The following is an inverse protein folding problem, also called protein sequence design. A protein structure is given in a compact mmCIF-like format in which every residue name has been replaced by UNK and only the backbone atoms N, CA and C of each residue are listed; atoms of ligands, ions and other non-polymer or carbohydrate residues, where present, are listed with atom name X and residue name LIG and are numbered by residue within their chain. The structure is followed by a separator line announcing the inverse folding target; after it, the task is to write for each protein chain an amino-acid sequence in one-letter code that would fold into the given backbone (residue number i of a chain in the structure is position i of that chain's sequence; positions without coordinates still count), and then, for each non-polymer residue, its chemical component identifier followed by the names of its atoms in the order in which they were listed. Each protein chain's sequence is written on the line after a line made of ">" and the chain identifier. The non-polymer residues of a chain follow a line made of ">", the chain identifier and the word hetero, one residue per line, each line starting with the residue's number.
data_IF_056053643749
#
_entry.id   IF_056053643749
#
_cell.length_a   1.000
_cell.length_b   1.000
_cell.length_c   1.000
_cell.angle_alpha   90.00
_cell.angle_beta   90.00
_cell.angle_gamma   90.00
#
_symmetry.space_group_name_H-M   'P 1'
#
loop_
_entity.id
_entity.type
_entity.pdbx_description
1 polymer ?
#
# COMPACT_ATOMS: atom_id res chain seq x y z
N UNK A 1 -9.51 -1.79 3.51
CA UNK A 1 -10.04 -2.97 4.44
C UNK A 1 -9.00 -3.00 5.54
N UNK A 2 -7.22 -2.72 5.17
CA UNK A 2 -6.68 -2.86 5.73
C UNK A 2 -6.78 -2.01 7.61
N UNK A 3 -6.49 -0.61 6.96
CA UNK A 3 -5.86 0.42 7.77
C UNK A 3 -7.50 0.90 8.16
N UNK A 4 -8.93 1.34 7.39
CA UNK A 4 -9.60 1.59 7.97
C UNK A 4 -10.22 0.12 9.18
N UNK A 5 -10.09 -0.88 8.83
CA UNK A 5 -10.44 -2.37 9.63
C UNK A 5 -9.51 -2.09 11.06
N UNK A 6 -8.68 -1.46 11.14
CA UNK A 6 -7.92 -1.57 12.41
C UNK A 6 -7.87 -0.11 12.90
N UNK A 7 -8.57 0.87 12.04
CA UNK A 7 -8.95 1.82 12.85
C UNK A 7 -10.71 1.67 13.68
N UNK A 8 -11.59 0.63 13.02
CA UNK A 8 -12.38 0.37 13.19
C UNK A 8 -12.23 -0.57 15.31
N UNK A 9 -11.50 -1.48 15.06
CA UNK A 9 -11.14 -2.27 15.93
C UNK A 9 -10.11 -1.35 17.21
N UNK A 10 -9.52 -0.98 17.00
CA UNK A 10 -8.20 -0.22 17.75
C UNK A 10 -8.64 1.50 17.93
N UNK A 11 -9.14 2.50 17.41
CA UNK A 11 -9.25 3.61 17.58
C UNK A 11 -8.42 4.31 17.00
N UNK A 12 -8.41 5.79 17.71
CA UNK A 12 -7.86 7.07 17.26
C UNK A 12 -6.21 6.50 16.72
N UNK A 13 -5.88 5.70 17.81
CA UNK A 13 -4.32 5.38 18.14
C UNK A 13 -3.51 5.56 16.59
N UNK A 14 -4.21 4.11 16.03
CA UNK A 14 -4.06 3.87 14.88
C UNK A 14 -3.88 5.06 13.71
N UNK A 15 -5.24 5.80 13.75
CA UNK A 15 -5.29 6.56 12.73
C UNK A 15 -3.88 7.89 13.09
N UNK A 16 -3.63 8.15 14.05
CA UNK A 16 -2.02 9.00 14.12
C UNK A 16 -1.12 8.46 14.00
N UNK A 17 -0.79 6.66 14.35
CA UNK A 17 -0.12 5.83 13.84
C UNK A 17 0.50 6.48 12.50
N UNK A 18 -0.56 5.93 11.76
CA UNK A 18 -0.63 5.81 10.07
C UNK A 18 -0.69 7.42 9.65
N UNK A 19 -1.26 8.42 10.16
CA UNK A 19 -0.69 9.95 9.87
C UNK A 19 0.66 10.28 9.93
N UNK A 20 1.44 9.96 11.15
CA UNK A 20 2.91 10.38 10.98
C UNK A 20 3.71 9.53 10.54
N UNK A 21 3.24 7.97 10.12
CA UNK A 21 4.04 7.56 9.19
C UNK A 21 4.36 7.83 7.25
N UNK A 22 2.92 7.92 7.26
CA UNK A 22 3.01 8.56 5.44
C UNK A 22 3.97 10.05 5.88
N UNK A 23 4.04 11.10 6.08
CA UNK A 23 4.68 12.30 6.13
C UNK A 23 6.18 11.72 6.30
N UNK A 24 6.73 10.93 7.39
CA UNK A 24 7.87 10.32 7.58
C UNK A 24 8.48 9.65 6.32
N UNK A 25 7.68 8.95 5.63
CA UNK A 25 7.85 7.92 4.80
C UNK A 25 8.31 8.79 3.19
N UNK A 26 7.26 10.12 3.28
CA UNK A 26 7.79 10.66 2.27
C UNK A 26 8.90 11.44 2.06
N UNK A 27 9.28 12.20 3.34
CA UNK A 27 11.14 12.58 3.59
C UNK A 27 12.05 12.02 3.48
N UNK A 28 11.71 10.64 3.63
CA UNK A 28 12.84 9.34 3.65
C UNK A 28 12.93 8.95 2.38
N UNK A 29 11.96 9.05 1.53
CA UNK A 29 11.97 8.36 0.47
C UNK A 29 12.43 9.72 -1.17
N UNK A 30 11.47 10.95 -0.82
CA UNK A 30 12.41 12.28 -1.38
C UNK A 30 14.07 12.34 -1.01
N UNK A 31 14.90 12.40 0.20
CA UNK A 31 15.64 12.26 0.41
C UNK A 31 17.07 10.79 0.04
N UNK A 32 16.17 10.02 0.22
CA UNK A 32 16.87 8.87 -0.17
C UNK A 32 16.82 8.20 -1.51
N UNK A 33 15.52 8.27 -2.09
CA UNK A 33 15.39 7.54 -3.23
C UNK A 33 16.02 8.61 -4.22
N UNK A 34 16.30 9.93 -4.22
CA UNK A 34 16.76 10.71 -5.22
C UNK A 34 18.87 10.56 -5.11
N UNK A 35 19.13 10.18 -4.04
CA UNK A 35 20.36 9.65 -3.96
C UNK A 35 20.80 8.51 -4.62
N UNK A 36 19.74 7.37 -4.35
CA UNK A 36 19.89 6.31 -4.84
C UNK A 36 19.49 6.22 -6.25
N UNK A 37 18.88 6.82 -7.01
CA UNK A 37 18.43 6.89 -8.04
C UNK A 37 19.64 7.88 -8.83
N UNK A 38 20.18 8.29 -8.74
CA UNK A 38 21.28 9.33 -8.98
C UNK A 38 22.60 8.22 -9.11
N UNK A 39 22.79 7.39 -8.29
CA UNK A 39 24.01 6.43 -8.60
C UNK A 39 23.23 5.40 -9.59
N UNK A 40 22.38 5.27 -9.30
CA UNK A 40 21.86 3.56 -10.17
C UNK A 40 21.61 4.15 -11.95
N UNK A 41 21.89 5.68 -11.68
CA UNK A 41 21.90 5.96 -13.32
C UNK A 41 23.72 5.98 -14.09
N UNK A 42 24.22 6.45 -12.74
CA UNK A 42 25.44 6.60 -13.50
C UNK A 42 26.34 5.13 -13.30
N UNK A 43 25.73 4.42 -12.65
CA UNK A 43 26.15 2.74 -12.83
C UNK A 43 25.45 2.13 -13.80
N UNK A 44 24.25 2.66 -14.76
CA UNK A 44 23.39 1.67 -15.64
C UNK A 44 22.41 0.95 -15.28
N UNK A 45 22.38 0.31 -13.83
CA UNK A 45 21.82 -0.18 -13.10
C UNK A 45 20.49 -0.14 -13.23
N UNK A 46 19.50 -0.97 -13.32
CA UNK A 46 17.49 -0.56 -13.92
C UNK A 46 17.08 -1.70 -12.32
N UNK A 47 17.65 -2.63 -11.83
CA UNK A 47 17.19 -2.88 -11.23
C UNK A 47 17.76 -3.04 -9.27
N UNK A 48 16.79 -3.16 -8.77
CA UNK A 48 17.47 -3.39 -6.87
C UNK A 48 18.72 -3.87 -6.88
N UNK A 49 18.39 -5.31 -7.38
CA UNK A 49 19.62 -6.60 -6.75
C UNK A 49 20.88 -6.24 -8.01
N UNK A 50 20.32 -5.76 -9.06
CA UNK A 50 21.60 -5.46 -10.16
C UNK A 50 22.69 -3.73 -9.75
N UNK A 51 22.10 -3.32 -9.11
CA UNK A 51 22.98 -2.35 -7.96
C UNK A 51 23.40 -2.70 -6.66
N UNK A 52 23.03 -3.51 -6.37
CA UNK A 52 23.70 -4.21 -5.30
C UNK A 52 24.63 -5.07 -5.32
N UNK A 53 24.83 -5.70 -6.23
CA UNK A 53 25.57 -6.72 -7.17
C UNK A 53 26.66 -5.59 -7.86
N UNK A 54 26.58 -4.47 -8.38
CA UNK A 54 27.42 -3.67 -8.92
C UNK A 54 28.34 -2.70 -7.73
N UNK A 55 27.78 -2.45 -6.59
CA UNK A 55 28.43 -2.22 -5.56
C UNK A 55 28.96 -2.71 -4.85
N UNK A 56 29.32 -4.04 -4.87
CA UNK A 56 29.61 -4.97 -4.38
C UNK A 56 31.14 -5.09 -5.27
N UNK A 57 31.21 -4.66 -6.12
CA UNK A 57 32.62 -4.27 -6.95
C UNK A 57 32.36 -5.14 -8.20
N UNK A 58 31.46 -5.53 -8.95
CA UNK A 58 31.44 -6.07 -10.09
C UNK A 58 32.02 -7.48 -10.29
N UNK A 59 31.50 -8.85 -10.30
CA UNK A 59 32.62 -10.27 -10.17
C UNK A 59 32.06 -11.27 -10.07
N UNK A 60 32.52 -12.16 -9.64
CA UNK A 60 31.85 -13.78 -9.18
C UNK A 60 30.91 -13.52 -8.18
N UNK A 61 31.19 -12.27 -6.92
CA UNK A 61 30.54 -12.71 -5.71
C UNK A 61 29.67 -11.45 -5.76
N UNK A 62 29.80 -10.53 -6.61
CA UNK A 62 28.71 -9.28 -7.10
C UNK A 62 27.43 -10.20 -8.10
N UNK A 63 27.86 -11.19 -8.59
CA UNK A 63 26.85 -11.76 -9.37
C UNK A 63 25.67 -13.09 -8.43
N UNK A 64 26.34 -13.34 -7.83
CA UNK A 64 26.21 -14.19 -6.34
C UNK A 64 25.38 -13.64 -5.74
N UNK A 65 25.40 -12.19 -5.04
CA UNK A 65 25.18 -11.23 -4.33
C UNK A 65 23.68 -10.92 -4.99
N UNK A 66 23.63 -10.54 -6.39
CA UNK A 66 22.43 -9.82 -6.59
C UNK A 66 21.66 -11.11 -6.95
N UNK A 67 21.82 -12.84 -7.64
CA UNK A 67 21.03 -13.48 -7.54
C UNK A 67 20.52 -14.08 -6.32
N UNK A 68 20.96 -13.65 -4.86
CA UNK A 68 20.49 -13.78 -3.94
C UNK A 68 19.57 -12.72 -3.07
N UNK A 69 19.65 -11.44 -3.51
CA UNK A 69 19.04 -10.34 -3.46
C UNK A 69 17.71 -10.16 -4.20
N UNK A 70 17.64 -10.87 -5.67
CA UNK A 70 16.85 -11.15 -6.97
C UNK A 70 16.00 -12.07 -6.17
N UNK A 71 16.20 -12.93 -5.62
CA UNK A 71 15.44 -14.21 -5.26
C UNK A 71 14.89 -13.65 -3.72
N UNK A 72 15.14 -13.15 -2.93
CA UNK A 72 14.50 -12.43 -1.41
C UNK A 72 13.92 -11.64 -2.01
N UNK A 73 14.29 -10.64 -3.27
CA UNK A 73 12.98 -9.44 -4.05
C UNK A 73 11.69 -10.22 -4.48
N UNK A 74 12.21 -11.45 -4.68
CA UNK A 74 10.62 -12.00 -5.65
C UNK A 74 10.04 -12.71 -4.41
N UNK A 75 10.48 -13.49 -3.76
CA UNK A 75 9.58 -14.16 -2.64
C UNK A 75 9.06 -12.99 -1.94
N UNK A 76 9.54 -11.74 -1.36
CA UNK A 76 8.83 -10.49 -1.15
C UNK A 76 7.63 -10.01 -1.57
N UNK A 77 7.76 -10.25 -2.90
CA UNK A 77 6.73 -9.53 -4.03
C UNK A 77 5.70 -10.51 -3.80
N UNK A 78 6.12 -11.70 -3.72
CA UNK A 78 5.06 -12.93 -4.24
C UNK A 78 4.10 -12.80 -2.40
N UNK A 79 4.54 -12.87 -1.46
CA UNK A 79 4.38 -12.81 -0.46
C UNK A 79 3.02 -11.43 -0.38
N UNK A 80 3.55 -10.34 -0.38
CA UNK A 80 2.82 -9.09 -0.58
C UNK A 80 1.85 -8.92 -1.81
N UNK A 81 2.15 -9.97 -3.07
CA UNK A 81 1.06 -10.11 -3.79
C UNK A 81 -0.58 -11.15 -3.60
N UNK A 82 -0.04 -12.01 -2.41
CA UNK A 82 -0.77 -12.66 -1.96
C UNK A 82 -2.13 -12.18 -1.21
N UNK A 83 -1.37 -11.22 -0.31
CA UNK A 83 -2.03 -9.99 0.07
C UNK A 83 -3.64 -9.46 -0.75
N UNK A 84 -2.63 -8.86 -1.24
CA UNK A 84 -3.52 -8.00 -2.27
C UNK A 84 -4.38 -8.49 -3.50
N UNK A 85 -4.29 -9.90 -3.46
CA UNK A 85 -5.10 -10.39 -4.22
C UNK A 85 -6.14 -10.93 -3.22
N UNK A 86 -5.93 -11.44 -1.88
CA UNK A 86 -7.09 -11.19 -1.27
C UNK A 86 -7.86 -9.78 -0.73
N UNK A 87 -7.48 -8.98 -0.69
CA UNK A 87 -8.36 -8.00 -0.67
C UNK A 87 -8.84 -7.54 -1.93
N UNK A 88 -8.44 -7.53 -2.95
CA UNK A 88 -9.23 -7.03 -4.39
C UNK A 88 -10.28 -8.11 -4.59
N UNK A 89 -9.80 -9.34 -4.12
CA UNK A 89 -10.99 -10.70 -4.21
C UNK A 89 -12.19 -10.50 -3.48
N UNK A 90 -11.69 -10.11 -1.90
CA UNK A 90 -12.74 -10.22 -1.08
C UNK A 90 -13.85 -8.85 -1.53
N UNK A 91 -13.32 -7.50 -2.17
CA UNK A 91 -13.80 -6.29 -3.01
C UNK A 91 -14.50 -6.46 -3.99
N UNK A 92 -14.41 -7.23 -5.10
CA UNK A 92 -15.11 -8.12 -5.99
C UNK A 92 -16.18 -8.96 -5.60
N UNK A 93 -16.07 -9.16 -4.38
CA UNK A 93 -16.94 -10.24 -4.43
C UNK A 93 -18.19 -9.65 -3.69
N UNK A 94 -18.02 -8.59 -2.96
CA UNK A 94 -18.65 -7.91 -1.84
C UNK A 94 -19.77 -6.76 -3.24
N UNK A 95 -18.99 -6.57 -4.32
CA UNK A 95 -19.32 -6.13 -5.12
C UNK A 95 -20.54 -6.52 -6.36
N UNK A 96 -19.70 -7.33 -6.58
CA UNK A 96 -20.45 -8.13 -7.56
C UNK A 96 -21.40 -9.25 -7.16
N UNK A 97 -21.38 -9.62 -5.74
CA UNK A 97 -22.15 -10.74 -5.06
C UNK A 97 -21.86 -12.17 -5.45
N UNK A 98 -21.05 -12.26 -5.56
CA UNK A 98 -20.23 -13.56 -5.91
C UNK A 98 -19.46 -14.32 -5.20
N UNK A 99 -19.10 -15.75 -5.33
CA UNK A 99 -17.67 -16.17 -4.10
C UNK A 99 -16.79 -15.74 -4.53
N UNK A 100 -15.89 -15.58 -2.97
CA UNK A 100 -14.75 -15.11 -3.01
C UNK A 100 -13.56 -15.60 -3.91
N UNK A 101 -13.51 -16.59 -4.02
CA UNK A 101 -12.54 -17.21 -4.71
C UNK A 101 -12.78 -17.52 -6.85
N UNK A 102 -14.01 -16.96 -6.90
CA UNK A 102 -14.44 -16.70 -8.35
C UNK A 102 -14.53 -15.28 -8.81
N UNK A 103 -14.35 -14.25 -7.80
CA UNK A 103 -13.84 -13.16 -7.83
C UNK A 103 -12.51 -12.80 -7.89
N UNK A 104 -11.92 -13.22 -6.88
CA UNK A 104 -10.24 -13.15 -7.00
C UNK A 104 -9.71 -13.58 -8.29
N UNK A 105 -9.92 -14.81 -8.91
CA UNK A 105 -9.60 -15.01 -10.22
C UNK A 105 -10.11 -14.37 -11.79
N UNK A 106 -11.54 -13.76 -11.18
CA UNK A 106 -11.98 -12.89 -12.15
C UNK A 106 -11.05 -11.19 -12.37
N UNK A 107 -10.75 -10.78 -10.92
CA UNK A 107 -10.18 -9.54 -10.79
C UNK A 107 -8.59 -9.86 -11.39
N UNK A 108 -7.79 -10.65 -10.70
CA UNK A 108 -6.34 -11.56 -11.46
C UNK A 108 -6.22 -11.68 -12.86
N UNK A 109 -7.32 -11.98 -13.53
CA UNK A 109 -7.58 -12.06 -14.98
C UNK A 109 -7.44 -10.80 -15.69
N UNK A 110 -8.60 -9.92 -15.39
CA UNK A 110 -8.28 -8.92 -15.73
C UNK A 110 -7.09 -7.67 -15.32
N UNK A 111 -6.77 -8.12 -14.48
CA UNK A 111 -5.09 -7.49 -14.19
C UNK A 111 -3.80 -8.14 -15.41
N UNK A 112 -4.02 -9.40 -15.13
CA UNK A 112 -2.71 -9.94 -16.40
C UNK A 112 -3.05 -9.58 -17.77
N UNK A 113 -4.80 -9.52 -18.22
CA UNK A 113 -4.74 -9.17 -19.77
C UNK A 113 -4.27 -7.62 -20.11
N UNK A 114 -4.47 -6.47 -19.26
CA UNK A 114 -4.14 -4.89 -19.05
C UNK A 114 -2.79 -5.14 -19.27
N UNK A 115 -1.94 -5.63 -17.54
CA UNK A 115 -0.66 -5.49 -18.11
C UNK A 115 0.11 -6.40 -18.84
N UNK A 116 0.30 -6.70 -19.55
CA UNK A 116 0.69 -7.91 -20.45
C UNK A 116 0.43 -6.99 -22.05
N UNK A 117 -0.90 -6.39 -22.53
CA UNK A 117 -1.19 -5.85 -23.43
C UNK A 117 -0.45 -4.58 -23.37
N UNK A 118 -0.29 -3.95 -21.97
CA UNK A 118 -0.06 -2.37 -21.86
C UNK A 118 1.26 -2.15 -21.39
N UNK A 119 2.28 -3.35 -21.06
CA UNK A 119 3.19 -3.37 -20.25
C UNK A 119 3.43 -1.93 -19.33
N UNK A 120 4.73 -1.36 -19.24
CA UNK A 120 4.81 -0.42 -17.77
C UNK A 120 4.17 0.48 -18.33
N UNK A 121 3.93 0.97 -19.35
CA UNK A 121 3.35 3.01 -20.10
C UNK A 121 1.58 2.68 -19.51
N UNK A 122 0.94 1.71 -19.62
CA UNK A 122 -0.14 0.96 -18.81
C UNK A 122 -0.33 0.61 -18.05
N UNK A 123 0.75 0.32 -16.60
CA UNK A 123 0.46 0.20 -15.37
C UNK A 123 0.61 1.98 -14.60
N UNK A 124 1.70 2.52 -15.60
CA UNK A 124 1.50 3.72 -15.25
C UNK A 124 0.28 4.88 -15.60
N UNK A 125 -0.02 4.62 -16.29
CA UNK A 125 -1.22 4.81 -16.43
C UNK A 125 -2.67 4.43 -15.34
N UNK A 126 -2.77 3.38 -15.40
CA UNK A 126 -3.80 2.99 -14.27
C UNK A 126 -3.29 3.44 -12.86
N UNK A 127 -2.12 3.33 -13.10
CA UNK A 127 -1.87 3.55 -11.94
C UNK A 127 -2.29 5.49 -11.21
N UNK A 128 -1.99 6.32 -11.86
CA UNK A 128 -2.24 7.74 -12.35
C UNK A 128 -3.52 7.80 -11.35
N UNK A 129 -4.67 7.27 -12.62
CA UNK A 129 -6.09 7.27 -12.33
C UNK A 129 -6.26 6.34 -11.15
N UNK A 130 -5.95 5.50 -10.36
CA UNK A 130 -6.11 4.84 -8.98
C UNK A 130 -5.80 5.99 -7.82
N UNK A 131 -4.96 6.55 -8.56
CA UNK A 131 -4.33 7.76 -7.17
C UNK A 131 -5.48 8.79 -7.42
N UNK A 132 -6.01 9.40 -8.58
CA UNK A 132 -6.71 9.96 -8.69
C UNK A 132 -7.88 10.13 -8.03
N UNK A 133 -8.59 8.61 -8.65
CA UNK A 133 -9.76 8.19 -8.36
C UNK A 133 -9.73 7.50 -6.59
N UNK A 134 -8.67 7.49 -5.68
CA UNK A 134 -9.00 7.34 -4.45
C UNK A 134 -8.71 8.52 -3.53
N UNK A 135 -8.01 9.75 -4.32
CA UNK A 135 -7.85 11.20 -3.79
C UNK A 135 -9.36 11.77 -3.65
N UNK A 136 -10.25 11.22 -4.73
CA UNK A 136 -11.46 12.01 -4.68
C UNK A 136 -12.14 11.42 -4.08
N UNK A 137 -12.59 9.95 -4.15
CA UNK A 137 -12.98 9.12 -3.07
C UNK A 137 -13.06 9.80 -1.69
N UNK A 138 -11.73 9.83 -1.54
CA UNK A 138 -11.35 10.18 0.12
C UNK A 138 -11.93 11.71 0.71
N UNK A 139 -11.98 12.92 -0.38
CA UNK A 139 -12.55 13.96 -0.30
C UNK A 139 -14.07 14.07 -0.29
N UNK A 140 -14.45 13.11 -1.00
CA UNK A 140 -15.94 13.07 -1.00
C UNK A 140 -16.77 12.05 0.53
N UNK A 141 -15.93 11.08 0.63
CA UNK A 141 -16.19 11.19 2.15
C UNK A 141 -15.99 11.82 2.89
N UNK A 142 -14.86 12.43 3.65
CA UNK A 142 -14.25 13.66 4.07
C UNK A 142 -15.33 14.50 4.11
N UNK A 143 -15.91 15.41 2.83
CA UNK A 143 -17.45 15.99 2.95
C UNK A 143 -18.50 15.48 3.65
N UNK A 144 -18.60 14.49 3.21
CA UNK A 144 -20.23 13.65 3.34
C UNK A 144 -20.03 13.66 5.23
N UNK A 145 -19.39 12.71 5.44
CA UNK A 145 -18.72 13.19 6.63
C UNK A 145 -19.38 14.26 7.81
N UNK A 146 -18.49 14.80 7.33
CA UNK A 146 -18.45 16.22 8.04
C UNK A 146 -19.82 17.32 7.74
N UNK A 147 -20.97 16.63 7.20
CA UNK A 147 -21.92 17.53 6.37
C UNK A 147 -23.21 16.63 7.27
N UNK A 148 -22.70 15.03 7.32
CA UNK A 148 -23.96 14.43 8.01
C UNK A 148 -24.18 14.09 9.98
N UNK A 149 -23.21 14.48 10.25
CA UNK A 149 -23.31 14.46 11.77
C UNK A 149 -21.89 15.14 12.36
N UNK A 150 -22.97 16.18 13.43
CA UNK A 150 -22.76 16.77 14.11
C UNK A 150 -21.15 16.41 15.10
N UNK A 151 -19.92 17.44 14.88
CA UNK A 151 -18.91 16.99 15.46
C UNK A 151 -18.92 16.22 16.90
N UNK A 152 -19.59 16.74 18.02
CA UNK A 152 -19.66 16.72 18.90
C UNK A 152 -20.67 15.52 18.68
N UNK A 153 -21.83 14.74 18.60
CA UNK A 153 -22.59 14.18 18.50
C UNK A 153 -21.97 12.77 18.01
N UNK A 154 -21.30 13.07 17.05
CA UNK A 154 -20.16 12.35 17.37
C UNK A 154 -19.34 11.48 17.87
N UNK A 155 -18.49 12.35 18.95
CA UNK A 155 -17.65 12.15 19.67
C UNK A 155 -18.78 11.29 21.21
N UNK A 156 -19.81 12.03 20.99
CA UNK A 156 -20.86 11.58 22.08
C UNK A 156 -21.31 9.87 21.69
N UNK A 157 -21.56 9.37 20.42
CA UNK A 157 -21.46 8.26 20.08
C UNK A 157 -20.56 7.02 19.95
N UNK A 158 -19.53 7.81 19.57
CA UNK A 158 -18.07 6.93 19.71
C UNK A 158 -17.41 6.79 21.49
N UNK A 159 -18.13 7.61 22.38
CA UNK A 159 -17.94 7.34 23.72
C UNK A 159 -18.93 6.55 24.04
N UNK A 160 -19.90 6.60 23.39
CA UNK A 160 -21.08 5.89 23.88
C UNK A 160 -21.01 4.61 23.54
N UNK A 161 -20.16 3.98 22.47
CA UNK A 161 -19.69 2.51 21.49
C UNK A 161 -18.48 2.01 22.80
N UNK A 162 -17.46 2.72 22.59
CA UNK A 162 -16.29 2.33 23.26
C UNK A 162 -15.40 4.07 23.94
N UNK A 163 -14.77 4.09 25.12
CA UNK A 163 -14.15 5.67 25.82
C UNK A 163 -12.80 5.02 25.47
N UNK A 164 -12.22 4.00 25.11
CA UNK A 164 -11.26 3.48 24.58
C UNK A 164 -10.60 3.93 23.31
N UNK A 165 -11.80 4.12 22.19
CA UNK A 165 -10.92 4.39 21.08
C UNK A 165 -10.75 5.67 20.56
N UNK A 166 -11.49 6.80 21.72
CA UNK A 166 -11.10 8.02 21.60
C UNK A 166 -9.95 8.46 23.20
N UNK A 167 -9.71 7.68 24.10
CA UNK A 167 -9.05 8.31 24.94
C UNK A 167 -8.20 6.83 25.32
N UNK A 168 -7.45 5.91 24.67
CA UNK A 168 -6.85 5.07 24.69
C UNK A 168 -6.13 5.02 26.44
N UNK A 169 -6.19 3.82 27.30
CA UNK A 169 -5.64 4.14 28.63
C UNK A 169 -3.94 3.33 28.42
N UNK A 170 -3.81 2.92 27.22
CA UNK A 170 -2.55 2.45 26.92
C UNK A 170 -2.33 2.59 25.69
N UNK A 171 -0.79 2.94 25.25
CA UNK A 171 -0.23 3.07 24.30
C UNK A 171 0.47 2.01 23.22
N UNK A 172 0.11 0.80 24.13
CA UNK A 172 0.52 -0.89 23.09
C UNK A 172 -0.42 -0.37 21.86
N UNK A 173 0.52 -0.69 20.90
CA UNK A 173 -0.14 -1.21 19.33
C UNK A 173 -0.41 -2.83 19.34
N UNK A 174 -1.32 -3.40 19.29
CA UNK A 174 -1.85 -4.59 20.28
C UNK A 174 -1.98 -5.17 21.18
#
# INVERSE_FOLDING_TARGET
>A
MGSPGVTYEYGAIEVLGNFFFAPAMMVAVLFFANFMQKRALKMGSNTIPEYIGQIHGGGRGGRLLQGVAAIITIVLLVVFLVSQIKAVGLLGASWLNIDMTTSAWLMISVIIIYTMWGGLAAVAWTDTVMVCGMALGAIVIMVQMFTSVDLTDWVARLNAIDTNLLAPETGVPY
#
